data_IF_702884203610
#
_entry.id   IF_702884203610
#
_cell.length_a   1.000
_cell.length_b   1.000
_cell.length_c   1.000
_cell.angle_alpha   90.00
_cell.angle_beta   90.00
_cell.angle_gamma   90.00
#
_symmetry.space_group_name_H-M   'P 1'
#
loop_
_entity.id
_entity.type
_entity.pdbx_description
1 polymer ?
#
# COMPACT_ATOMS: atom_id res chain seq x y z
N UNK A 1 -17.83 27.42 -1.51
CA UNK A 1 -18.22 26.72 -1.01
C UNK A 1 -18.08 26.70 0.27
N UNK A 2 -18.56 26.52 1.61
CA UNK A 2 -17.93 26.41 2.78
C UNK A 2 -17.74 25.02 3.58
N UNK A 3 -17.23 25.19 4.35
CA UNK A 3 -16.82 24.53 5.05
C UNK A 3 -17.49 23.14 5.58
N UNK A 4 -18.60 23.49 5.42
CA UNK A 4 -19.41 22.46 5.51
C UNK A 4 -19.80 21.62 4.03
N UNK A 5 -20.24 22.61 3.45
CA UNK A 5 -20.75 21.90 2.14
C UNK A 5 -19.70 20.81 1.77
N UNK A 6 -18.06 22.05 2.07
CA UNK A 6 -17.00 20.91 1.17
C UNK A 6 -16.71 19.61 2.61
N UNK A 7 -16.96 19.54 3.14
CA UNK A 7 -16.99 18.32 4.04
C UNK A 7 -18.15 17.48 3.55
N UNK A 8 -19.47 17.66 3.80
CA UNK A 8 -20.41 16.54 3.01
C UNK A 8 -20.27 16.23 1.53
N UNK A 9 -19.65 17.14 0.70
CA UNK A 9 -18.84 16.86 -0.77
C UNK A 9 -18.05 15.68 -0.30
N UNK A 10 -16.71 15.74 0.52
CA UNK A 10 -16.24 15.19 1.13
C UNK A 10 -15.80 13.92 1.39
N UNK A 11 -17.25 13.36 2.48
CA UNK A 11 -18.13 12.34 2.91
C UNK A 11 -18.52 11.56 1.38
N UNK A 12 -19.31 12.28 1.13
CA UNK A 12 -20.07 11.11 -0.31
C UNK A 12 -18.98 10.56 -0.72
N UNK A 13 -18.02 11.75 -1.39
CA UNK A 13 -17.04 10.82 -2.28
C UNK A 13 -16.19 9.52 -1.71
N UNK A 14 -15.86 10.08 -0.49
CA UNK A 14 -15.16 9.19 0.24
C UNK A 14 -15.62 7.65 0.44
N UNK A 15 -17.28 7.42 1.00
CA UNK A 15 -18.21 7.18 1.09
C UNK A 15 -18.36 5.95 -0.43
N UNK A 16 -18.60 6.65 -1.31
CA UNK A 16 -18.95 6.03 -2.97
C UNK A 16 -17.13 4.96 -3.13
N UNK A 17 -16.04 5.68 -2.74
CA UNK A 17 -15.20 5.14 -2.85
C UNK A 17 -14.90 4.24 -1.89
N UNK A 18 -15.35 4.29 -0.87
CA UNK A 18 -14.89 3.19 -0.05
C UNK A 18 -15.35 1.92 -0.33
N UNK A 19 -16.59 2.07 -0.58
CA UNK A 19 -18.33 0.88 -1.21
C UNK A 19 -16.89 0.09 -2.26
N UNK A 20 -16.59 0.70 -3.08
CA UNK A 20 -15.92 0.18 -4.51
C UNK A 20 -14.69 -0.59 -3.94
N UNK A 21 -14.11 -0.26 -2.73
CA UNK A 21 -12.94 -1.11 -2.10
C UNK A 21 -13.36 -2.18 -1.42
N UNK A 22 -14.44 -1.85 -0.86
CA UNK A 22 -15.04 -3.10 0.18
C UNK A 22 -15.50 -4.77 -1.34
N UNK A 23 -15.91 -4.09 -2.21
CA UNK A 23 -16.34 -4.82 -3.29
C UNK A 23 -14.86 -5.41 -4.20
N UNK A 24 -13.98 -4.47 -4.06
CA UNK A 24 -12.56 -5.08 -5.24
C UNK A 24 -11.36 -4.72 -3.83
N UNK A 25 -11.25 -5.46 -3.01
CA UNK A 25 -9.99 -5.46 -1.99
C UNK A 25 -8.60 -5.22 -2.75
N UNK A 26 -7.15 -4.84 -2.79
CA UNK A 26 -6.18 -5.05 -3.10
C UNK A 26 -5.29 -5.71 -2.29
N UNK A 27 -5.36 -6.66 -2.28
CA UNK A 27 -4.30 -7.94 -1.33
C UNK A 27 -3.78 -9.13 -2.35
N UNK A 28 -2.69 -9.46 -1.59
CA UNK A 28 -1.74 -10.83 -1.96
C UNK A 28 -2.80 -11.67 -2.46
N UNK A 29 -2.34 -12.48 -2.74
CA UNK A 29 -3.31 -14.42 -3.12
C UNK A 29 -2.55 -15.21 -2.26
N UNK A 30 -2.99 -14.92 -1.01
CA UNK A 30 -1.81 -15.51 0.13
C UNK A 30 -2.49 -17.21 -0.03
N UNK A 31 -3.84 -17.61 -0.05
CA UNK A 31 -4.70 -18.48 -0.17
C UNK A 31 -4.17 -19.85 -1.31
N UNK A 32 -3.46 -19.32 -2.07
CA UNK A 32 -2.80 -19.65 -3.25
C UNK A 32 -1.52 -20.46 -3.36
N UNK A 33 -0.77 -20.12 -2.24
CA UNK A 33 0.45 -20.36 -1.99
C UNK A 33 0.14 -21.59 -1.42
N UNK A 34 0.97 -22.31 -1.25
CA UNK A 34 0.86 -23.77 -0.88
C UNK A 34 1.09 -24.13 0.43
N UNK A 35 2.14 -23.40 1.16
CA UNK A 35 1.96 -23.24 2.82
C UNK A 35 0.96 -22.67 3.53
N UNK A 36 0.52 -21.70 2.60
CA UNK A 36 -0.43 -20.83 3.96
C UNK A 36 -2.49 -21.62 3.30
N UNK A 37 -2.37 -21.76 2.57
CA UNK A 37 -3.86 -22.19 1.68
C UNK A 37 -4.69 -22.61 3.42
N UNK A 38 -3.77 -23.36 4.07
CA UNK A 38 -4.60 -24.24 5.43
C UNK A 38 -5.15 -23.06 6.60
N UNK A 39 -4.75 -21.79 6.42
CA UNK A 39 -4.79 -20.90 7.03
C UNK A 39 -5.87 -20.10 7.13
N UNK A 40 -6.38 -20.58 5.91
CA UNK A 40 -8.12 -20.00 5.41
C UNK A 40 -9.33 -21.11 5.56
N UNK A 41 -10.30 -20.33 5.61
CA UNK A 41 -11.39 -21.44 5.36
C UNK A 41 -11.82 -22.02 4.09
N UNK A 42 -12.83 -22.53 3.64
CA UNK A 42 -13.34 -22.62 2.53
C UNK A 42 -13.83 -21.86 2.06
N UNK A 43 -14.11 -20.70 2.57
CA UNK A 43 -14.91 -19.41 1.94
C UNK A 43 -13.52 -18.25 1.35
N UNK A 44 -12.38 -18.66 2.15
CA UNK A 44 -11.05 -18.10 1.41
C UNK A 44 -11.18 -17.18 2.72
N UNK A 45 -11.83 -17.04 3.62
CA UNK A 45 -11.09 -16.68 4.92
C UNK A 45 -10.53 -16.92 6.00
N UNK A 46 -9.41 -15.71 6.58
CA UNK A 46 -8.35 -16.10 7.38
C UNK A 46 -8.87 -16.87 8.45
N UNK A 47 -8.55 -17.88 9.33
CA UNK A 47 -9.23 -18.80 10.85
C UNK A 47 -7.80 -17.57 11.86
N UNK A 48 -8.50 -16.81 12.28
CA UNK A 48 -8.00 -15.55 13.23
C UNK A 48 -7.57 -16.35 14.62
N UNK A 49 -8.51 -17.59 15.01
CA UNK A 49 -8.18 -17.73 16.55
C UNK A 49 -6.77 -18.90 16.32
N UNK A 50 -6.27 -19.49 14.81
CA UNK A 50 -5.46 -20.22 15.18
C UNK A 50 -4.15 -19.54 14.53
N UNK A 51 -3.93 -18.17 14.60
CA UNK A 51 -3.00 -17.27 13.84
C UNK A 51 -2.10 -17.61 14.77
N UNK A 52 -1.97 -17.79 16.61
CA UNK A 52 -0.98 -18.32 16.86
C UNK A 52 -0.72 -19.55 17.26
N UNK A 53 -0.82 -20.65 16.96
CA UNK A 53 -0.81 -21.85 16.30
C UNK A 53 0.44 -22.06 15.61
N UNK A 54 1.58 -23.15 15.87
CA UNK A 54 2.61 -23.56 15.54
C UNK A 54 2.29 -24.00 13.91
N UNK A 55 3.15 -23.61 13.16
CA UNK A 55 3.32 -24.29 11.73
C UNK A 55 5.05 -24.02 11.34
N UNK A 56 5.63 -25.43 11.83
CA UNK A 56 6.83 -26.00 11.67
C UNK A 56 7.82 -25.18 13.19
N UNK A 57 8.71 -24.38 12.58
CA UNK A 57 9.51 -23.55 13.27
C UNK A 57 8.80 -22.12 13.64
N UNK A 58 7.80 -21.97 13.35
CA UNK A 58 7.37 -21.03 13.52
C UNK A 58 5.70 -20.15 13.94
N UNK A 59 5.12 -19.16 14.38
CA UNK A 59 3.61 -19.18 14.00
C UNK A 59 2.76 -18.84 12.98
N UNK A 60 1.67 -19.10 12.83
CA UNK A 60 1.14 -19.07 11.80
C UNK A 60 0.84 -16.98 11.27
N UNK A 61 0.92 -16.70 11.95
CA UNK A 61 0.45 -15.54 12.09
C UNK A 61 2.08 -14.92 11.46
N UNK A 62 3.39 -15.68 12.42
CA UNK A 62 4.84 -14.77 11.89
C UNK A 62 5.13 -15.24 10.11
N UNK A 63 4.51 -16.76 10.09
CA UNK A 63 5.24 -16.64 8.44
C UNK A 63 3.93 -16.22 7.32
N UNK A 64 2.65 -15.55 7.81
CA UNK A 64 1.91 -13.85 7.16
C UNK A 64 2.45 -12.92 7.11
N UNK A 65 3.84 -12.40 8.19
CA UNK A 65 3.75 -11.05 8.41
C UNK A 65 5.02 -11.43 7.51
N UNK A 66 5.64 -12.32 7.17
CA UNK A 66 7.28 -12.60 6.44
C UNK A 66 6.39 -12.45 4.86
N UNK A 67 5.62 -13.38 4.62
CA UNK A 67 4.84 -13.03 3.12
C UNK A 67 4.13 -11.62 3.05
N UNK A 68 3.90 -11.47 3.69
CA UNK A 68 3.57 -10.11 3.37
C UNK A 68 4.67 -8.71 3.34
N UNK A 69 5.54 -8.81 3.92
CA UNK A 69 6.53 -8.10 3.77
C UNK A 69 7.62 -8.54 2.78
N UNK A 70 7.55 -9.60 2.31
CA UNK A 70 8.16 -10.07 0.82
C UNK A 70 7.02 -9.04 -0.19
N UNK A 71 5.64 -9.57 -0.05
CA UNK A 71 4.58 -9.23 -0.96
C UNK A 71 5.05 -7.68 -1.31
N UNK A 72 5.38 -6.73 -0.20
CA UNK A 72 5.27 -5.59 -0.23
C UNK A 72 6.25 -5.06 -1.19
N UNK A 73 7.64 -5.41 -1.07
CA UNK A 73 9.05 -5.33 -1.65
C UNK A 73 8.71 -5.80 -2.90
N UNK A 74 8.38 -6.81 -3.27
CA UNK A 74 8.15 -7.21 -4.76
C UNK A 74 7.01 -6.60 -5.40
N UNK A 75 5.63 -6.42 -4.93
CA UNK A 75 4.77 -5.59 -5.53
C UNK A 75 4.67 -4.30 -5.30
N UNK A 76 5.81 -3.71 -6.28
CA UNK A 76 6.41 -2.49 -7.33
C UNK A 76 6.78 -2.41 -8.39
N UNK A 77 6.47 -3.26 -8.90
CA UNK A 77 6.68 -3.79 -10.40
C UNK A 77 5.70 -2.93 -11.67
N UNK A 78 5.55 -3.24 -13.01
CA UNK A 78 4.89 -2.61 -13.91
C UNK A 78 3.81 -3.36 -14.32
N UNK A 79 3.52 -4.65 -13.57
CA UNK A 79 2.22 -5.31 -13.64
C UNK A 79 2.12 -6.04 -12.15
N UNK A 80 1.31 -5.56 -11.32
CA UNK A 80 0.74 -5.94 -9.94
C UNK A 80 0.21 -7.69 -10.12
N UNK A 81 -0.76 -7.99 -10.81
CA UNK A 81 -1.08 -8.93 -11.27
C UNK A 81 -0.29 -9.79 -11.56
N UNK A 82 0.55 -9.39 -12.51
CA UNK A 82 1.61 -10.30 -13.39
C UNK A 82 2.86 -10.99 -12.11
N UNK A 83 3.26 -9.94 -11.37
CA UNK A 83 3.92 -9.40 -9.88
C UNK A 83 3.79 -10.75 -9.03
N UNK A 84 2.15 -10.54 -8.35
CA UNK A 84 1.45 -11.35 -7.68
C UNK A 84 1.78 -12.81 -8.05
N UNK A 85 1.46 -13.34 -9.57
CA UNK A 85 1.43 -14.28 -9.56
C UNK A 85 2.74 -15.55 -10.52
N UNK A 86 3.89 -14.36 -10.21
CA UNK A 86 5.48 -14.24 -10.19
C UNK A 86 5.49 -14.92 -8.77
N UNK A 87 5.25 -14.07 -7.22
CA UNK A 87 5.40 -14.43 -6.33
C UNK A 87 4.83 -16.09 -5.83
N UNK A 88 3.60 -16.08 -6.56
CA UNK A 88 2.73 -16.84 -5.79
C UNK A 88 3.56 -18.42 -6.63
N UNK A 89 3.74 -18.36 -8.24
CA UNK A 89 4.74 -19.19 -8.68
C UNK A 89 5.88 -20.41 -7.98
N UNK A 90 6.87 -19.17 -7.69
CA UNK A 90 7.86 -19.14 -7.00
C UNK A 90 7.74 -19.85 -5.77
N UNK A 91 6.75 -19.43 -4.57
CA UNK A 91 7.10 -19.84 -3.37
C UNK A 91 6.48 -21.19 -3.65
N UNK A 92 5.68 -21.67 -4.29
CA UNK A 92 4.95 -23.39 -4.76
C UNK A 92 5.97 -23.91 -4.76
N UNK A 93 6.69 -23.55 -6.50
CA UNK A 93 7.93 -24.18 -6.97
C UNK A 93 8.80 -24.09 -5.64
N UNK A 94 9.05 -23.62 -5.18
CA UNK A 94 10.39 -23.62 -4.09
C UNK A 94 10.04 -24.64 -2.85
N UNK A 95 8.37 -24.08 -2.49
CA UNK A 95 7.83 -25.29 -1.59
C UNK A 95 7.79 -26.67 -1.88
N UNK A 96 7.44 -27.22 -3.32
CA UNK A 96 8.07 -28.33 -3.62
C UNK A 96 9.19 -28.93 -3.56
N UNK A 97 10.02 -28.48 -3.71
CA UNK A 97 11.19 -28.44 -3.72
C UNK A 97 11.68 -28.58 -2.14
N UNK A 98 10.76 -28.52 -1.27
CA UNK A 98 11.42 -28.78 0.34
C UNK A 98 12.18 -27.32 0.80
N UNK A 99 12.27 -26.30 -0.09
CA UNK A 99 12.87 -24.48 0.07
C UNK A 99 12.39 -23.94 0.72
N UNK A 100 11.78 -24.10 2.25
CA UNK A 100 10.75 -23.58 3.14
C UNK A 100 10.92 -21.90 3.36
N UNK A 101 11.28 -21.16 2.52
CA UNK A 101 11.60 -19.74 2.51
C UNK A 101 10.40 -18.83 3.92
N UNK A 102 9.51 -18.92 3.70
CA UNK A 102 8.76 -18.38 5.20
C UNK A 102 9.37 -18.76 6.75
N UNK A 103 9.33 -20.47 6.49
CA UNK A 103 9.64 -21.28 8.20
C UNK A 103 11.37 -21.02 8.46
N UNK A 104 11.78 -20.82 7.08
CA UNK A 104 13.46 -20.83 7.42
C UNK A 104 14.22 -20.25 6.29
N UNK A 105 13.82 -18.93 6.81
CA UNK A 105 14.45 -17.87 5.80
C UNK A 105 16.20 -18.11 5.08
N UNK A 106 16.70 -18.72 5.99
CA UNK A 106 18.09 -19.37 5.60
C UNK A 106 17.98 -19.87 4.31
N UNK A 107 16.71 -21.09 4.55
CA UNK A 107 16.77 -21.99 3.15
C UNK A 107 16.81 -20.98 1.76
N UNK A 108 16.57 -19.66 1.55
CA UNK A 108 16.82 -19.04 0.08
C UNK A 108 18.42 -18.94 0.31
N UNK A 109 19.23 -18.48 1.23
CA UNK A 109 19.99 -18.32 0.77
C UNK A 109 21.32 -19.48 0.51
N UNK A 110 21.63 -20.52 1.38
CA UNK A 110 21.82 -22.03 1.46
C UNK A 110 21.25 -22.46 -0.18
N UNK A 111 20.13 -22.42 -0.49
CA UNK A 111 19.85 -22.98 -1.86
C UNK A 111 19.57 -22.12 -3.31
N UNK A 112 20.19 -21.05 -2.78
CA UNK A 112 20.25 -19.45 -3.51
C UNK A 112 20.04 -19.90 -5.00
N UNK A 113 20.86 -20.85 -5.70
CA UNK A 113 20.99 -21.07 -6.72
C UNK A 113 19.09 -21.53 -7.60
N UNK A 114 19.12 -22.30 -6.39
CA UNK A 114 17.51 -23.03 -6.75
C UNK A 114 16.44 -22.02 -6.79
N UNK A 115 15.93 -20.90 -5.88
CA UNK A 115 15.63 -19.81 -5.61
C UNK A 115 15.69 -18.92 -6.70
N UNK A 116 17.14 -18.49 -7.41
CA UNK A 116 17.14 -17.82 -8.83
C UNK A 116 16.56 -18.47 -9.38
N UNK A 117 16.79 -19.67 -9.83
CA UNK A 117 16.14 -20.65 -11.17
C UNK A 117 14.63 -20.91 -11.44
N UNK A 118 13.91 -20.94 -9.96
CA UNK A 118 12.40 -21.03 -9.93
C UNK A 118 11.91 -19.07 -10.43
N UNK A 119 13.24 -18.45 -9.86
CA UNK A 119 12.45 -17.23 -10.49
C UNK A 119 12.33 -16.83 -11.82
N UNK A 120 13.25 -17.08 -12.22
CA UNK A 120 13.35 -17.18 -13.93
C UNK A 120 12.61 -18.06 -14.65
N UNK A 121 12.32 -19.41 -14.17
CA UNK A 121 10.79 -20.21 -14.48
C UNK A 121 9.87 -19.63 -14.51
N UNK A 122 9.37 -19.05 -13.35
CA UNK A 122 8.23 -18.58 -12.98
C UNK A 122 8.19 -17.27 -13.65
N UNK A 123 8.89 -16.74 -14.07
CA UNK A 123 9.27 -15.34 -14.93
C UNK A 123 8.87 -15.82 -16.01
N UNK A 124 9.56 -16.66 -16.90
CA UNK A 124 8.93 -17.01 -18.05
C UNK A 124 7.77 -17.51 -18.67
N UNK A 125 7.19 -18.32 -17.55
CA UNK A 125 5.61 -19.10 -17.41
C UNK A 125 4.83 -17.36 -17.49
N UNK A 126 4.79 -16.62 -16.08
CA UNK A 126 4.11 -15.24 -16.34
C UNK A 126 4.13 -14.02 -17.90
N UNK A 127 5.68 -14.41 -18.34
CA UNK A 127 5.84 -13.76 -19.08
C UNK A 127 4.99 -14.03 -20.75
N UNK A 128 4.79 -15.34 -20.68
CA UNK A 128 3.77 -16.04 -21.59
C UNK A 128 2.66 -16.08 -21.56
N UNK A 129 2.34 -15.94 -20.55
CA UNK A 129 0.62 -15.66 -20.11
C UNK A 129 -0.01 -14.66 -20.29
N UNK A 130 0.97 -13.66 -20.57
CA UNK A 130 0.43 -11.71 -20.30
C UNK A 130 0.76 -10.68 -20.84
N UNK A 131 2.01 -10.97 -21.60
CA UNK A 131 2.96 -10.13 -22.19
C UNK A 131 1.94 -9.37 -23.40
N UNK A 132 1.38 -10.16 -24.42
CA UNK A 132 1.01 -9.24 -25.14
C UNK A 132 -0.62 -8.72 -24.30
N UNK A 133 -1.41 -9.47 -23.64
CA UNK A 133 -2.79 -8.68 -22.89
C UNK A 133 -2.20 -6.78 -22.42
N UNK A 134 -0.70 -7.17 -21.90
CA UNK A 134 0.28 -5.86 -21.02
C UNK A 134 0.37 -5.17 -22.01
N UNK A 135 0.99 -5.70 -23.48
CA UNK A 135 1.62 -4.56 -24.30
C UNK A 135 0.44 -3.83 -25.20
N UNK A 136 -0.80 -4.74 -24.94
CA UNK A 136 -2.34 -3.57 -25.85
C UNK A 136 -2.54 -2.55 -24.54
N UNK A 137 -2.05 -2.49 -23.37
CA UNK A 137 -3.02 -2.32 -22.23
C UNK A 137 -2.39 -0.99 -22.19
N UNK A 138 -0.55 -1.08 -22.72
CA UNK A 138 0.24 0.05 -22.05
C UNK A 138 0.72 0.82 -23.70
N UNK A 139 0.16 0.43 -24.89
CA UNK A 139 0.91 1.00 -25.84
C UNK A 139 2.02 0.71 -26.39
N UNK A 140 2.37 -0.80 -25.97
CA UNK A 140 3.93 -1.02 -25.56
C UNK A 140 4.28 -2.30 -26.69
N UNK A 141 5.44 -2.84 -26.59
CA UNK A 141 5.76 -4.24 -27.15
C UNK A 141 5.88 -5.41 -26.10
N UNK A 142 5.37 -6.64 -26.15
CA UNK A 142 5.60 -7.24 -25.32
C UNK A 142 6.81 -8.50 -24.98
N UNK A 143 7.45 -8.05 -25.67
CA UNK A 143 8.84 -7.92 -25.82
C UNK A 143 9.51 -7.26 -24.42
N UNK A 144 9.03 -5.73 -24.20
CA UNK A 144 9.23 -5.10 -23.52
C UNK A 144 9.02 -5.46 -21.95
N UNK A 145 7.85 -6.45 -21.79
CA UNK A 145 7.67 -6.92 -20.43
C UNK A 145 8.67 -7.67 -20.05
N UNK A 146 8.90 -7.18 -18.16
CA UNK A 146 9.37 -7.78 -17.76
C UNK A 146 9.39 -7.10 -16.17
N UNK A 147 9.02 -8.38 -15.50
CA UNK A 147 7.98 -8.36 -14.23
C UNK A 147 9.26 -8.21 -13.00
N UNK A 148 10.42 -7.74 -13.19
CA UNK A 148 11.88 -7.36 -12.79
C UNK A 148 12.01 -5.89 -12.81
N UNK A 149 11.71 -5.07 -11.24
CA UNK A 149 11.77 -4.02 -11.16
C UNK A 149 13.07 -3.34 -11.50
N UNK A 150 13.27 -1.50 -12.16
CA UNK A 150 13.91 -1.13 -12.21
C UNK A 150 14.85 -1.40 -13.47
N UNK A 151 14.30 -2.03 -14.48
CA UNK A 151 14.51 -2.75 -15.87
C UNK A 151 16.06 -3.72 -15.34
N UNK A 152 15.85 -4.35 -13.93
CA UNK A 152 16.55 -5.33 -13.86
C UNK A 152 16.75 -6.24 -15.04
N UNK A 153 17.43 -6.96 -15.84
CA UNK A 153 17.23 -7.75 -16.75
C UNK A 153 17.98 -8.68 -15.74
N UNK A 154 18.58 -8.50 -14.79
CA UNK A 154 19.22 -9.87 -14.48
C UNK A 154 18.58 -10.47 -12.97
N UNK A 155 18.31 -11.47 -13.46
CA UNK A 155 17.46 -12.08 -12.11
C UNK A 155 18.44 -12.01 -10.56
N UNK A 156 19.47 -12.41 -10.80
CA UNK A 156 20.43 -12.42 -9.88
C UNK A 156 19.87 -11.10 -9.03
N UNK A 157 20.31 -9.92 -9.17
CA UNK A 157 20.49 -8.39 -8.71
C UNK A 157 18.81 -8.64 -8.22
N UNK A 158 17.41 -9.00 -8.97
CA UNK A 158 16.40 -9.61 -8.23
C UNK A 158 16.13 -10.13 -7.04
N UNK A 159 16.55 -11.28 -7.57
CA UNK A 159 16.48 -12.50 -6.14
C UNK A 159 17.43 -11.43 -4.80
N UNK A 160 18.34 -11.15 -5.57
CA UNK A 160 19.02 -10.76 -3.86
C UNK A 160 18.34 -9.33 -3.21
N UNK A 161 17.66 -8.72 -3.77
CA UNK A 161 17.31 -7.52 -3.48
C UNK A 161 15.76 -7.26 -2.87
N UNK A 162 15.25 -7.87 -4.18
CA UNK A 162 13.62 -7.68 -3.98
C UNK A 162 13.13 -9.63 -3.05
N UNK A 163 13.99 -10.24 -3.27
CA UNK A 163 13.62 -11.27 -2.15
C UNK A 163 14.37 -11.56 -1.17
N UNK A 164 16.29 -11.51 -1.07
CA UNK A 164 16.58 -11.84 -0.28
C UNK A 164 16.81 -10.91 1.14
N UNK A 165 16.49 -9.48 0.88
CA UNK A 165 16.35 -8.29 1.54
C UNK A 165 15.25 -8.46 2.47
N UNK A 166 13.91 -8.71 1.96
CA UNK A 166 12.72 -8.88 3.25
C UNK A 166 13.02 -10.60 3.67
N UNK A 167 13.77 -11.43 3.38
CA UNK A 167 13.82 -12.73 4.17
C UNK A 167 15.34 -12.26 5.31
N UNK A 168 16.14 -11.27 4.98
CA UNK A 168 17.36 -11.22 5.98
C UNK A 168 16.27 -11.38 7.02
N UNK A 169 15.92 -10.06 6.91
CA UNK A 169 15.08 -9.79 8.30
C UNK A 169 14.33 -10.38 9.23
N UNK A 170 13.81 -11.29 9.29
CA UNK A 170 13.35 -12.49 9.66
C UNK A 170 14.25 -13.20 10.28
N UNK A 171 15.51 -13.80 9.50
CA UNK A 171 16.68 -14.21 9.45
C UNK A 171 17.36 -14.00 10.31
N UNK A 172 17.84 -12.60 10.54
CA UNK A 172 18.54 -12.02 11.34
C UNK A 172 18.04 -11.94 13.24
N UNK A 173 17.09 -11.85 12.87
CA UNK A 173 15.94 -11.65 13.88
C UNK A 173 15.97 -13.45 14.79
N UNK A 174 15.80 -14.24 13.83
CA UNK A 174 16.01 -15.09 14.65
C UNK A 174 16.67 -15.73 14.95
N UNK A 175 18.56 -15.64 14.56
CA UNK A 175 19.67 -15.59 14.67
C UNK A 175 19.81 -14.63 16.12
N UNK A 176 19.45 -13.53 16.45
CA UNK A 176 19.58 -12.76 17.78
C UNK A 176 18.74 -13.41 18.68
N UNK A 177 17.46 -13.84 18.27
CA UNK A 177 16.70 -14.52 19.72
C UNK A 177 17.40 -16.11 19.98
N UNK A 178 17.64 -16.58 18.58
CA UNK A 178 18.78 -17.85 19.45
C UNK A 178 19.89 -17.39 20.33
N UNK A 179 20.85 -17.12 19.80
CA UNK A 179 21.73 -16.41 20.91
C UNK A 179 21.43 -15.76 21.79
N UNK A 180 20.31 -15.26 22.10
CA UNK A 180 19.92 -14.91 23.63
C UNK A 180 19.19 -15.81 24.21
N UNK A 181 18.75 -17.16 23.41
CA UNK A 181 18.27 -18.51 24.07
C UNK A 181 16.76 -17.96 24.45
N UNK A 182 16.21 -17.31 23.31
CA UNK A 182 14.86 -16.76 23.31
C UNK A 182 14.40 -17.59 21.74
N UNK A 183 13.01 -18.06 22.28
CA UNK A 183 11.96 -18.80 21.20
C UNK A 183 12.50 -17.98 19.84
N UNK A 184 12.26 -18.66 18.29
CA UNK A 184 12.38 -18.27 17.17
C UNK A 184 11.09 -17.99 16.63
N UNK A 185 9.86 -17.94 17.19
CA UNK A 185 8.77 -18.13 16.48
C UNK A 185 7.65 -17.21 16.56
N UNK A 186 8.07 -16.49 16.46
CA UNK A 186 7.34 -15.16 16.58
C UNK A 186 7.94 -13.48 16.67
N UNK A 187 9.52 -13.73 15.63
CA UNK A 187 10.57 -13.01 16.61
C UNK A 187 9.73 -11.73 15.01
N UNK A 188 9.22 -11.47 13.99
CA UNK A 188 8.95 -10.74 13.05
C UNK A 188 7.99 -10.10 13.70
N UNK A 189 6.93 -10.84 14.28
CA UNK A 189 6.07 -10.15 14.81
C UNK A 189 6.42 -9.28 16.17
N UNK A 190 6.76 -9.69 16.92
CA UNK A 190 7.75 -8.95 18.29
C UNK A 190 8.43 -8.05 17.85
N UNK A 191 9.50 -8.07 17.15
CA UNK A 191 10.42 -6.94 16.50
C UNK A 191 9.22 -5.64 15.77
N UNK A 192 8.11 -5.76 15.33
CA UNK A 192 6.96 -4.69 14.57
C UNK A 192 6.56 -4.25 16.07
N UNK A 193 5.88 -5.05 16.67
CA UNK A 193 5.19 -4.35 17.87
C UNK A 193 6.32 -3.59 19.15
N UNK A 194 7.48 -4.00 19.09
CA UNK A 194 8.25 -3.65 20.36
C UNK A 194 8.40 -2.03 20.81
N UNK A 195 8.97 -1.56 21.76
CA UNK A 195 9.48 -0.24 21.60
C UNK A 195 10.63 0.24 21.29
N UNK A 196 10.61 0.72 20.48
CA UNK A 196 11.93 0.99 19.58
C UNK A 196 12.92 2.30 20.51
N UNK A 197 12.05 3.05 20.92
CA UNK A 197 12.71 4.78 21.23
C UNK A 197 12.10 5.85 20.25
N UNK A 198 12.82 5.73 18.98
CA UNK A 198 12.54 6.04 17.85
C UNK A 198 11.40 5.84 16.86
N UNK A 199 10.89 4.99 17.07
CA UNK A 199 9.67 4.62 16.42
C UNK A 199 8.12 4.86 17.15
N UNK A 200 7.38 5.60 17.22
CA UNK A 200 5.95 5.27 17.61
C UNK A 200 5.70 3.50 17.74
N UNK A 201 4.74 3.53 18.48
CA UNK A 201 4.41 2.20 18.64
C UNK A 201 2.82 2.40 17.79
N UNK A 202 2.37 2.30 16.57
CA UNK A 202 1.38 2.10 15.69
C UNK A 202 2.14 1.20 14.24
N UNK A 203 0.75 1.19 13.75
CA UNK A 203 0.92 1.25 12.23
C UNK A 203 2.16 1.87 11.35
N UNK A 204 1.40 3.32 11.52
CA UNK A 204 2.29 4.27 11.05
C UNK A 204 3.65 4.55 11.41
N UNK A 205 4.11 4.03 13.01
CA UNK A 205 5.36 3.81 13.02
C UNK A 205 5.89 2.72 12.79
N UNK A 206 5.24 1.73 12.65
CA UNK A 206 5.74 0.46 11.96
C UNK A 206 6.34 0.61 10.60
N UNK A 207 5.78 1.34 9.80
CA UNK A 207 6.03 1.32 8.54
C UNK A 207 7.42 2.22 8.31
N UNK A 208 7.52 2.81 9.14
CA UNK A 208 9.04 3.89 9.00
C UNK A 208 9.99 2.69 9.63
N UNK A 209 9.72 1.68 10.58
CA UNK A 209 11.02 0.86 11.03
C UNK A 209 10.89 0.22 10.04
N UNK A 210 10.26 -0.80 9.55
CA UNK A 210 10.89 -1.38 8.53
C UNK A 210 11.11 -0.75 6.98
N UNK A 211 11.13 0.79 6.69
CA UNK A 211 11.84 1.40 6.20
C UNK A 211 13.54 2.00 7.10
N UNK A 212 13.53 2.62 7.43
CA UNK A 212 14.58 3.02 8.24
C UNK A 212 15.35 2.79 9.48
N UNK A 213 15.09 1.32 9.90
CA UNK A 213 15.63 1.33 11.18
C UNK A 213 17.06 0.79 10.76
N UNK A 214 17.98 1.28 11.17
CA UNK A 214 19.30 1.64 11.35
C UNK A 214 19.99 -0.06 11.08
N UNK A 215 19.57 -1.23 11.38
CA UNK A 215 19.95 -2.43 11.21
C UNK A 215 18.93 -3.26 10.54
N UNK A 216 18.09 -3.58 11.08
CA UNK A 216 16.74 -4.36 10.29
C UNK A 216 15.69 -3.43 9.37
N UNK A 217 16.29 -2.29 8.55
CA UNK A 217 15.27 -1.55 7.78
C UNK A 217 15.86 -1.90 6.52
N UNK A 218 14.73 -2.26 5.55
CA UNK A 218 14.72 -2.58 3.92
C UNK A 218 15.52 -1.24 3.38
N UNK A 219 15.43 0.00 3.79
CA UNK A 219 16.34 1.10 3.18
C UNK A 219 15.61 1.01 1.31
N UNK A 220 16.41 1.48 0.55
CA UNK A 220 15.95 1.18 -0.90
C UNK A 220 15.20 0.18 -1.19
N UNK A 221 15.46 -0.88 -0.51
CA UNK A 221 14.46 -2.34 -0.96
C UNK A 221 13.35 -1.90 -0.88
N UNK A 222 12.57 -0.77 -0.36
CA UNK A 222 11.13 -0.89 -0.09
C UNK A 222 11.08 0.67 0.17
N UNK A 223 10.19 1.16 -0.92
CA UNK A 223 9.48 2.46 -0.46
C UNK A 223 8.54 2.85 -0.34
N UNK A 224 8.34 4.20 0.50
CA UNK A 224 7.35 4.61 1.58
C UNK A 224 6.10 4.18 1.23
N UNK A 225 5.44 3.89 -0.03
CA UNK A 225 4.32 3.66 -0.54
C UNK A 225 3.92 2.06 -0.06
N UNK A 226 5.21 1.39 -0.05
CA UNK A 226 5.44 -0.28 -0.13
C UNK A 226 5.63 -0.81 1.58
N UNK A 227 6.20 0.54 2.10
CA UNK A 227 5.84 0.12 3.58
C UNK A 227 4.38 0.41 3.72
N UNK A 228 3.51 1.39 3.60
CA UNK A 228 2.26 1.74 4.19
C UNK A 228 1.81 0.77 3.56
N UNK A 229 1.55 0.50 2.17
CA UNK A 229 0.90 -1.09 2.15
C UNK A 229 1.05 -2.13 2.94
N UNK A 230 2.14 -2.64 3.27
CA UNK A 230 2.67 -3.73 4.21
C UNK A 230 1.86 -3.59 5.35
N UNK A 231 1.68 -2.00 5.85
CA UNK A 231 0.58 -1.64 7.57
C UNK A 231 -0.35 -1.65 6.97
N UNK A 232 -1.02 -1.46 5.63
CA UNK A 232 -2.55 -1.76 5.47
C UNK A 232 -2.56 -3.71 5.72
N UNK A 233 -1.99 -4.13 5.09
CA UNK A 233 -2.32 -5.66 4.50
C UNK A 233 -2.21 -5.96 5.99
N UNK A 234 -1.14 -5.58 7.28
CA UNK A 234 -1.07 -6.22 7.86
C UNK A 234 -2.04 -5.80 9.07
N UNK A 235 -3.00 -5.09 9.04
CA UNK A 235 -4.32 -4.69 9.64
C UNK A 235 -5.52 -4.40 8.97
N UNK A 236 -5.55 -3.97 7.86
CA UNK A 236 -6.92 -4.30 7.24
C UNK A 236 -7.19 -5.59 6.45
N UNK A 237 -6.56 -6.00 5.48
CA UNK A 237 -6.71 -7.13 4.80
C UNK A 237 -6.53 -8.34 5.53
N UNK A 238 -5.59 -8.70 6.55
CA UNK A 238 -5.29 -10.20 7.02
C UNK A 238 -5.37 -9.86 8.94
N UNK A 239 -6.08 -8.62 9.35
CA UNK A 239 -5.94 -8.92 10.54
C UNK A 239 -4.66 -8.77 11.62
N UNK A 240 -3.21 -9.35 11.34
CA UNK A 240 -2.61 -9.78 12.00
C UNK A 240 -1.66 -8.94 12.86
N UNK A 241 -2.44 -7.39 12.80
CA UNK A 241 -1.81 -6.94 13.84
C UNK A 241 -3.09 -5.98 14.44
N UNK A 242 -4.49 -6.58 14.15
CA UNK A 242 -5.17 -5.38 14.76
C UNK A 242 -5.54 -5.41 16.30
N UNK A 243 -5.66 -4.92 17.19
CA UNK A 243 -6.11 -3.92 18.28
C UNK A 243 -6.82 -3.63 18.09
N UNK A 244 -8.02 -3.85 18.91
CA UNK A 244 -9.67 -2.76 18.54
C UNK A 244 -9.42 -1.82 20.27
N UNK A 245 -8.15 -2.58 20.99
CA UNK A 245 -8.55 -1.47 22.29
C UNK A 245 -7.39 -0.68 21.95
N UNK A 246 -6.24 -0.34 21.16
CA UNK A 246 -5.42 0.41 21.29
C UNK A 246 -5.52 0.73 19.58
N UNK A 247 -5.87 1.83 19.82
CA UNK A 247 -6.42 2.86 18.43
C UNK A 247 -5.16 3.12 17.28
N UNK A 248 -3.80 2.73 17.91
CA UNK A 248 -2.63 2.97 17.63
C UNK A 248 -2.60 1.92 16.46
N UNK A 249 -3.35 0.38 16.87
CA UNK A 249 -2.90 -0.42 16.29
C UNK A 249 -4.72 -1.13 15.23
N UNK A 250 -5.11 0.49 15.07
CA UNK A 250 -6.53 0.02 15.01
C UNK A 250 -6.47 0.58 13.34
N UNK A 251 -7.97 0.18 12.52
CA UNK A 251 -7.74 0.52 10.98
C UNK A 251 -7.59 1.92 10.97
N UNK A 252 -7.40 2.82 11.70
CA UNK A 252 -7.17 4.15 11.25
C UNK A 252 -5.54 4.71 11.47
N UNK A 253 -5.33 3.56 12.01
CA UNK A 253 -3.36 3.78 12.33
C UNK A 253 -2.42 3.95 11.44
N UNK A 254 -2.65 3.96 10.48
CA UNK A 254 -1.99 4.58 8.90
C UNK A 254 -2.52 5.11 8.13
N UNK A 255 -1.88 6.02 7.14
CA UNK A 255 -2.87 6.96 6.22
C UNK A 255 -2.93 6.17 4.73
N UNK A 256 -3.91 6.90 4.33
CA UNK A 256 -4.06 6.56 2.98
C UNK A 256 -3.03 7.14 2.27
N UNK A 257 -2.23 5.74 1.22
CA UNK A 257 -0.99 5.95 0.06
C UNK A 257 -1.47 6.84 -0.85
N UNK A 258 -0.75 8.30 -1.35
CA UNK A 258 -0.95 8.87 -1.75
C UNK A 258 -0.26 8.44 -2.97
N UNK A 259 -0.89 7.80 -3.99
CA UNK A 259 0.50 7.16 -5.27
C UNK A 259 -0.65 7.97 -6.52
N UNK A 260 0.01 7.93 -7.61
CA UNK A 260 -0.34 8.42 -8.72
C UNK A 260 -2.09 8.52 -9.51
N UNK A 261 -2.73 7.81 -8.77
CA UNK A 261 -3.85 6.51 -9.75
C UNK A 261 -4.59 7.04 -8.46
N UNK A 262 -4.32 7.43 -6.76
CA UNK A 262 -5.43 7.99 -5.72
C UNK A 262 -5.02 9.42 -5.85
N UNK A 263 -4.26 9.79 -5.84
CA UNK A 263 -4.47 11.44 -5.92
C UNK A 263 -4.70 11.99 -7.09
N UNK A 264 -4.93 11.08 -8.24
CA UNK A 264 -5.41 11.37 -9.88
C UNK A 264 -7.25 11.79 -9.28
N UNK A 265 -7.50 10.41 -9.01
CA UNK A 265 -9.05 10.24 -8.16
C UNK A 265 -9.14 11.53 -7.14
N UNK A 266 -9.00 11.56 -6.27
CA UNK A 266 -8.76 12.34 -5.26
C UNK A 266 -8.67 14.18 -5.60
N UNK A 267 -8.30 14.16 -6.85
CA UNK A 267 -7.82 15.61 -7.29
C UNK A 267 -9.12 15.76 -8.24
N UNK A 268 -9.71 14.84 -8.87
CA UNK A 268 -10.81 14.87 -10.08
C UNK A 268 -11.98 14.97 -9.27
N UNK A 269 -12.17 14.32 -8.61
CA UNK A 269 -13.51 14.18 -7.74
C UNK A 269 -13.48 15.98 -6.85
N UNK A 270 -12.90 16.56 -7.23
CA UNK A 270 -12.64 18.07 -6.40
C UNK A 270 -12.59 17.96 -4.57
N UNK A 271 -11.62 16.62 -4.15
CA UNK A 271 -11.72 16.57 -2.77
C UNK A 271 -10.45 17.94 -2.45
N UNK A 272 -9.13 17.10 -3.57
CA UNK A 272 -7.98 17.97 -3.55
C UNK A 272 -8.18 19.21 -3.57
N UNK A 273 -8.92 19.91 -4.53
CA UNK A 273 -9.46 21.73 -4.45
C UNK A 273 -10.40 21.92 -4.16
N UNK A 274 -11.03 21.07 -3.31
CA UNK A 274 -11.97 21.60 -2.05
C UNK A 274 -11.56 22.31 -0.91
N UNK A 275 -10.12 21.56 -0.80
CA UNK A 275 -9.48 21.88 0.46
C UNK A 275 -8.35 22.69 0.27
N UNK A 276 -7.65 22.72 -0.93
CA UNK A 276 -6.04 23.31 -0.83
C UNK A 276 -5.91 24.43 -2.53
N UNK A 277 -5.79 25.61 -1.96
CA UNK A 277 -6.25 26.71 -3.03
C UNK A 277 -5.10 26.13 -3.84
N UNK A 278 -5.76 26.42 -5.50
CA UNK A 278 -4.54 26.15 -7.00
C UNK A 278 -3.17 27.07 -6.29
N UNK A 279 -3.17 28.00 -5.93
CA UNK A 279 -1.93 28.80 -6.10
C UNK A 279 -1.24 28.33 -5.06
N UNK A 280 -1.51 27.55 -3.85
CA UNK A 280 -0.87 26.46 -3.19
C UNK A 280 -0.18 25.62 -3.07
N UNK A 281 -0.81 24.80 -4.25
CA UNK A 281 -1.22 23.76 -5.03
C UNK A 281 0.30 24.15 -5.92
N UNK A 282 0.19 24.97 -7.02
CA UNK A 282 1.30 25.38 -7.67
C UNK A 282 2.71 26.13 -7.15
N UNK A 283 2.68 26.82 -5.98
CA UNK A 283 3.97 26.87 -4.81
C UNK A 283 4.59 25.86 -4.24
N UNK A 284 3.99 24.58 -4.05
CA UNK A 284 4.37 23.56 -3.59
C UNK A 284 4.73 22.51 -4.75
N UNK A 285 4.54 22.77 -6.02
CA UNK A 285 5.10 22.03 -7.25
C UNK A 285 3.75 20.58 -7.47
N UNK A 286 2.67 20.69 -6.63
CA UNK A 286 1.82 19.62 -6.63
C UNK A 286 1.11 19.68 -8.10
N UNK A 287 0.68 20.59 -8.65
CA UNK A 287 0.69 20.92 -9.75
C UNK A 287 1.54 21.95 -10.70
N UNK A 288 1.87 21.42 -11.53
CA UNK A 288 3.12 22.13 -12.28
C UNK A 288 2.67 22.41 -14.36
N UNK A 289 2.20 23.76 -14.25
CA UNK A 289 1.81 24.31 -15.66
C UNK A 289 2.61 23.60 -16.79
N UNK A 290 2.51 23.53 -17.78
CA UNK A 290 3.24 23.53 -19.24
C UNK A 290 3.86 21.89 -18.84
N UNK A 291 4.30 21.26 -17.69
CA UNK A 291 5.14 19.93 -17.20
C UNK A 291 4.17 18.60 -17.94
N UNK A 292 2.80 19.21 -18.57
CA UNK A 292 2.17 17.48 -18.63
C UNK A 292 2.67 17.03 -20.35
N UNK A 293 1.87 16.12 -20.66
CA UNK A 293 2.30 15.53 -21.42
C UNK A 293 2.17 16.31 -22.68
N UNK A 294 3.32 16.52 -23.72
CA UNK A 294 2.87 17.65 -25.11
C UNK A 294 2.80 18.83 -24.58
N UNK A 295 3.06 19.58 -23.17
CA UNK A 295 3.20 20.99 -23.00
C UNK A 295 1.57 21.63 -22.52
N UNK A 296 0.74 21.26 -23.62
CA UNK A 296 -0.49 21.74 -23.40
C UNK A 296 -1.44 21.40 -21.62
N UNK A 297 -1.06 20.25 -20.54
CA UNK A 297 -1.71 20.22 -19.37
C UNK A 297 -0.44 20.56 -18.97
N UNK A 298 -1.22 20.81 -17.46
CA UNK A 298 -0.46 20.45 -16.36
C UNK A 298 -0.38 19.23 -15.90
N UNK A 299 1.17 18.69 -15.28
CA UNK A 299 1.53 17.80 -14.49
C UNK A 299 0.74 17.78 -12.59
N UNK A 300 0.66 16.99 -12.27
CA UNK A 300 0.23 16.39 -10.87
C UNK A 300 0.75 15.81 -10.34
N UNK A 301 2.13 16.21 -9.54
CA UNK A 301 3.32 15.45 -8.47
C UNK A 301 2.40 15.70 -7.10
N UNK A 302 1.19 14.18 -7.13
CA UNK A 302 0.96 13.76 -6.06
C UNK A 302 1.35 13.61 -4.70
N UNK A 303 2.83 12.96 -4.85
CA UNK A 303 3.61 13.36 -4.04
C UNK A 303 4.18 14.45 -3.07
N UNK A 304 3.77 15.70 -3.65
CA UNK A 304 4.19 16.81 -2.81
C UNK A 304 3.02 17.35 -2.40
N UNK A 305 1.93 16.73 -2.36
CA UNK A 305 0.97 17.11 -1.65
C UNK A 305 1.14 16.91 0.42
N UNK A 306 2.17 16.11 0.44
CA UNK A 306 2.97 15.75 1.64
C UNK A 306 3.09 17.03 2.55
N UNK A 307 2.65 17.07 3.78
CA UNK A 307 3.26 18.15 3.89
C UNK A 307 2.51 19.62 3.77
N UNK A 308 1.43 19.78 2.86
CA UNK A 308 1.26 21.07 2.66
C UNK A 308 -0.33 20.94 3.29
N UNK A 309 0.26 22.35 3.99
CA UNK A 309 -0.71 22.60 4.71
C UNK A 309 -2.27 22.95 4.47
N UNK A 310 -3.74 22.81 4.57
CA UNK A 310 -4.64 23.23 4.31
C UNK A 310 -5.32 24.51 5.40
N UNK A 311 -5.24 25.64 4.54
CA UNK A 311 -6.01 26.36 5.34
C UNK A 311 -7.54 26.64 5.60
N UNK A 312 -8.29 26.18 4.45
CA UNK A 312 -9.72 25.84 4.31
C UNK A 312 -10.08 24.73 4.70
N UNK A 313 -9.13 23.60 5.70
CA UNK A 313 -9.55 22.83 6.82
C UNK A 313 -9.54 23.43 8.01
N UNK A 314 -8.83 24.38 7.89
CA UNK A 314 -9.09 24.70 9.52
C UNK A 314 -10.66 25.50 10.14
N UNK A 315 -10.79 26.15 8.83
CA UNK A 315 -12.29 26.43 9.12
C UNK A 315 -13.08 25.42 9.09
N UNK A 316 -12.93 24.22 9.16
CA UNK A 316 -13.84 22.83 9.56
C UNK A 316 -13.48 22.45 11.18
N UNK A 317 -14.21 22.90 12.06
CA UNK A 317 -14.19 22.06 13.52
C UNK A 317 -13.42 20.56 13.68
N UNK A 318 -15.29 20.32 12.95
CA UNK A 318 -14.66 18.73 12.82
C UNK A 318 -13.94 18.28 12.27
N UNK A 319 -13.10 18.79 10.66
CA UNK A 319 -11.71 18.13 10.49
C UNK A 319 -10.58 18.58 11.29
N UNK A 320 -10.77 19.67 12.25
CA UNK A 320 -9.66 19.98 13.13
C UNK A 320 -9.71 18.88 14.22
N UNK A 321 -10.72 18.97 15.07
CA UNK A 321 -10.92 17.47 16.18
C UNK A 321 -10.51 16.35 15.32
N UNK A 322 -11.01 15.68 14.55
CA UNK A 322 -10.20 14.62 14.38
C UNK A 322 -8.44 14.35 13.52
N UNK A 323 -8.58 15.45 12.87
CA UNK A 323 -7.27 15.44 12.82
C UNK A 323 -5.91 15.14 13.77
N UNK A 324 -6.12 15.86 15.01
CA UNK A 324 -5.63 15.87 16.32
C UNK A 324 -5.85 14.69 16.65
N UNK A 325 -7.15 13.80 17.10
CA UNK A 325 -7.24 12.75 17.61
C UNK A 325 -6.19 11.68 16.32
N UNK A 326 -6.53 11.80 14.88
CA UNK A 326 -5.76 10.92 14.50
C UNK A 326 -4.40 10.95 14.51
N UNK A 327 -3.93 12.06 14.62
CA UNK A 327 -2.36 12.28 14.91
C UNK A 327 -1.63 11.77 15.96
N UNK A 328 -2.42 11.61 16.88
CA UNK A 328 -2.14 11.77 18.26
C UNK A 328 -2.42 10.48 19.00
N UNK A 329 -3.80 10.03 18.48
CA UNK A 329 -4.19 8.49 18.83
C UNK A 329 -3.85 7.45 18.38
N UNK A 330 -4.40 7.42 16.81
CA UNK A 330 -3.96 6.49 15.77
C UNK A 330 -2.74 6.58 15.15
N UNK A 331 -2.25 7.24 14.27
CA UNK A 331 -0.84 7.29 13.68
C UNK A 331 0.39 7.07 15.08
N UNK A 332 0.48 8.15 16.25
CA UNK A 332 1.09 8.74 16.81
C UNK A 332 2.08 9.43 16.36
N UNK A 333 2.25 10.03 15.11
CA UNK A 333 2.97 10.85 14.35
C UNK A 333 2.91 12.08 15.44
N UNK A 334 2.65 12.61 15.74
CA UNK A 334 2.93 13.79 16.84
C UNK A 334 2.54 13.57 18.27
N UNK A 335 3.84 13.81 19.54
CA UNK A 335 3.35 13.72 20.79
C UNK A 335 2.42 14.72 21.14
N UNK A 336 1.97 15.88 20.86
CA UNK A 336 1.08 16.77 20.99
C UNK A 336 0.39 17.31 19.65
N UNK A 337 -1.50 17.38 20.30
CA UNK A 337 -1.95 18.04 19.20
C UNK A 337 -1.39 18.85 17.88
N UNK A 338 -1.58 18.22 16.52
CA UNK A 338 -1.15 19.79 15.37
C UNK A 338 -1.73 20.55 15.44
N UNK A 339 -1.28 22.19 15.56
CA UNK A 339 -2.11 23.08 14.96
C UNK A 339 -2.42 23.06 13.51
N UNK A 340 -1.85 22.66 12.46
CA UNK A 340 -1.69 22.61 10.85
C UNK A 340 -2.63 21.59 11.08
N UNK A 341 -3.58 21.44 9.78
CA UNK A 341 -4.02 20.02 9.21
C UNK A 341 -3.13 20.12 7.42
N UNK A 342 -2.71 18.99 7.79
CA UNK A 342 -2.26 18.62 6.51
C UNK A 342 -2.90 17.80 5.47
N UNK A 343 -2.99 18.36 3.85
CA UNK A 343 -4.18 17.54 2.95
C UNK A 343 -4.08 16.09 2.91
N UNK A 344 -3.00 15.38 2.84
CA UNK A 344 -2.51 14.55 3.33
C UNK A 344 -3.52 13.71 4.00
N UNK A 345 -3.77 13.96 5.17
CA UNK A 345 -4.52 13.85 6.42
C UNK A 345 -6.42 14.11 6.10
N UNK A 346 -6.45 14.66 5.60
CA UNK A 346 -7.81 14.73 5.44
C UNK A 346 -8.72 13.69 5.20
N UNK A 347 -8.23 12.75 3.54
CA UNK A 347 -9.24 11.70 3.83
C UNK A 347 -9.30 10.72 4.92
N UNK A 348 -8.45 10.35 5.82
CA UNK A 348 -8.35 9.92 6.94
C UNK A 348 -9.07 10.30 7.83
N UNK A 349 -8.84 11.52 8.26
CA UNK A 349 -9.89 12.67 9.40
C UNK A 349 -11.18 12.23 8.90
N UNK A 350 -11.58 12.54 7.75
CA UNK A 350 -13.13 12.37 7.30
C UNK A 350 -13.37 10.92 7.25
N UNK A 351 -12.81 9.86 6.99
CA UNK A 351 -12.92 8.65 7.37
C UNK A 351 -13.28 8.33 9.32
N UNK A 352 -12.73 9.12 9.88
CA UNK A 352 -12.61 8.81 11.32
C UNK A 352 -13.54 9.48 12.10
N UNK A 353 -14.03 10.72 11.01
CA UNK A 353 -15.20 11.15 11.15
C UNK A 353 -16.84 10.78 11.26
N UNK A 354 -16.45 10.02 9.90
CA UNK A 354 -17.59 8.95 9.08
C UNK A 354 -17.83 7.62 9.73
N UNK A 355 -16.64 7.28 10.49
CA UNK A 355 -16.81 6.07 11.52
C UNK A 355 -17.05 4.87 10.88
N UNK A 356 -18.21 4.52 9.57
CA UNK A 356 -18.33 4.01 8.74
C UNK A 356 -16.92 2.94 7.25
N UNK A 357 -16.31 3.92 7.37
CA UNK A 357 -15.04 3.80 6.42
C UNK A 357 -14.22 4.16 7.22
N UNK A 358 -13.02 2.93 6.35
CA UNK A 358 -11.53 2.93 6.82
C UNK A 358 -10.76 3.46 6.10
N UNK A 359 -9.57 4.08 6.19
CA UNK A 359 -8.40 3.78 5.12
C UNK A 359 -8.26 3.31 4.16
N UNK A 360 -7.74 1.66 4.76
CA UNK A 360 -8.27 0.73 4.41
C UNK A 360 -8.69 0.63 2.37
N UNK A 361 -9.87 0.54 3.08
CA UNK A 361 -11.76 0.55 2.14
C UNK A 361 -11.20 1.66 0.99
N UNK A 362 -10.62 2.95 1.81
CA UNK A 362 -10.71 4.11 0.91
C UNK A 362 -9.50 3.96 -0.08
N UNK A 363 -8.27 3.40 0.34
CA UNK A 363 -7.05 3.08 -0.45
C UNK A 363 -7.34 1.88 -1.49
N UNK A 364 -8.17 0.80 -0.94
CA UNK A 364 -8.39 -0.13 -2.63
C UNK A 364 -9.61 0.71 -3.28
N UNK A 365 -10.55 1.39 -2.91
CA UNK A 365 -11.44 2.26 -3.99
C UNK A 365 -10.76 3.22 -4.96
N UNK A 366 -9.44 3.44 -4.39
CA UNK A 366 -8.85 5.24 -4.87
C UNK A 366 -7.70 4.35 -6.41
N UNK A 367 -7.55 2.89 -5.14
CA UNK A 367 -6.50 2.09 -6.64
C UNK A 367 -7.71 1.39 -7.69
N UNK A 368 -8.68 0.77 -7.59
CA UNK A 368 -9.69 0.21 -8.11
C UNK A 368 -10.14 1.68 -9.38
N UNK A 369 -10.42 2.46 -8.74
CA UNK A 369 -11.01 3.58 -9.28
C UNK A 369 -10.37 3.90 -10.34
N UNK A 370 -8.77 4.25 -9.96
CA UNK A 370 -8.12 5.33 -10.73
C UNK A 370 -7.38 4.19 -11.46
N UNK A 371 -7.70 2.68 -11.82
CA UNK A 371 -7.01 1.59 -12.59
C UNK A 371 -7.79 1.06 -13.76
N UNK A 372 -9.65 1.26 -13.41
CA UNK A 372 -10.34 0.79 -14.63
C UNK A 372 -11.41 2.10 -15.11
N UNK A 373 -11.50 2.75 -14.47
CA UNK A 373 -12.19 4.16 -15.40
C UNK A 373 -11.91 5.27 -14.88
N UNK A 374 -10.82 5.50 -14.35
CA UNK A 374 -10.10 7.20 -14.03
C UNK A 374 -8.86 7.14 -14.45
N UNK A 375 -8.41 7.05 -15.80
CA UNK A 375 -7.45 7.01 -16.49
C UNK A 375 -6.38 8.31 -16.75
N UNK A 376 -5.38 8.20 -17.14
CA UNK A 376 -4.31 9.15 -17.25
C UNK A 376 -4.45 9.76 -18.27
N UNK A 377 -5.66 10.47 -18.70
CA UNK A 377 -5.83 11.01 -20.35
C UNK A 377 -7.23 11.49 -20.29
N UNK A 378 -7.50 12.60 -21.40
CA UNK A 378 -8.42 13.73 -21.39
C UNK A 378 -9.60 12.94 -21.62
N UNK A 379 -9.88 11.57 -21.78
CA UNK A 379 -11.37 10.89 -21.71
C UNK A 379 -11.22 9.50 -20.70
N UNK A 380 -11.46 9.55 -19.84
CA UNK A 380 -11.44 8.41 -18.58
C UNK A 380 -13.05 7.87 -19.14
N UNK A 381 -13.32 6.60 -18.57
CA UNK A 381 -14.59 5.99 -18.64
C UNK A 381 -15.32 6.55 -17.55
N UNK A 382 -15.69 8.04 -17.56
CA UNK A 382 -16.52 8.77 -16.37
C UNK A 382 -18.00 8.44 -16.84
N UNK A 383 -18.82 7.74 -18.06
CA UNK A 383 -19.72 7.14 -18.13
C UNK A 383 -20.27 5.93 -17.16
N UNK A 384 -19.27 5.47 -17.41
CA UNK A 384 -19.06 3.83 -16.12
C UNK A 384 -18.65 3.67 -14.89
N UNK A 385 -18.18 4.67 -14.46
CA UNK A 385 -17.61 5.32 -13.29
C UNK A 385 -18.48 5.25 -12.12
N UNK A 386 -18.06 4.23 -11.29
CA UNK A 386 -19.35 4.32 -9.97
C UNK A 386 -18.93 5.83 -9.42
N UNK A 387 -18.39 6.57 -9.21
CA UNK A 387 -18.19 7.83 -8.80
C UNK A 387 -18.47 9.10 -9.76
N UNK A 388 -19.20 8.87 -11.18
CA UNK A 388 -19.60 10.08 -11.85
C UNK A 388 -20.66 10.99 -10.97
N UNK A 389 -21.67 10.70 -10.56
CA UNK A 389 -22.60 10.99 -9.79
C UNK A 389 -22.31 12.38 -8.95
N UNK A 390 -21.36 11.54 -8.32
CA UNK A 390 -20.73 12.61 -6.85
C UNK A 390 -19.06 13.39 -7.51
N UNK A 391 -19.06 13.10 -8.71
CA UNK A 391 -17.44 13.30 -9.26
C UNK A 391 -17.65 14.59 -9.51
N UNK A 392 -16.88 15.81 -9.31
CA UNK A 392 -17.23 17.10 -9.32
C UNK A 392 -16.56 17.46 -11.09
N UNK A 393 -15.33 16.49 -11.55
CA UNK A 393 -14.65 16.07 -12.46
C UNK A 393 -15.69 16.14 -13.99
N UNK A 394 -16.71 15.45 -13.22
CA UNK A 394 -17.71 14.76 -14.01
C UNK A 394 -19.35 15.10 -14.88
N UNK A 395 -19.17 16.50 -13.16
CA UNK A 395 -20.49 16.76 -13.25
C UNK A 395 -20.41 18.32 -13.76
N UNK A 396 -20.01 18.81 -12.94
CA UNK A 396 -19.80 20.72 -12.02
C UNK A 396 -18.38 21.42 -12.86
N UNK A 397 -17.17 20.64 -13.29
CA UNK A 397 -15.85 21.08 -13.43
C UNK A 397 -14.87 19.98 -14.28
N UNK A 398 -15.25 19.90 -15.74
CA UNK A 398 -14.80 19.27 -16.71
C UNK A 398 -13.20 19.47 -16.68
N UNK A 399 -12.84 21.06 -16.26
CA UNK A 399 -11.54 21.20 -16.27
C UNK A 399 -10.14 20.19 -15.30
N UNK A 400 -11.17 19.57 -14.61
CA UNK A 400 -9.99 19.05 -13.18
C UNK A 400 -9.87 17.40 -14.22
N UNK A 401 -10.68 17.02 -15.75
CA UNK A 401 -10.24 15.97 -15.82
C UNK A 401 -9.43 16.23 -17.35
N UNK A 402 -9.73 17.69 -18.16
CA UNK A 402 -9.02 18.07 -19.33
C UNK A 402 -7.82 18.39 -18.39
N UNK A 403 -7.29 19.45 -17.62
CA UNK A 403 -6.24 20.09 -17.79
C UNK A 403 -5.23 19.72 -16.87
N UNK A 404 -5.40 18.84 -16.13
CA UNK A 404 -4.61 17.82 -15.28
C UNK A 404 -3.98 16.40 -16.04
N UNK A 405 -2.89 16.03 -15.65
CA UNK A 405 -2.56 14.52 -15.70
C UNK A 405 -1.62 14.55 -14.93
N UNK A 406 -1.21 12.99 -14.31
CA UNK A 406 -0.60 12.54 -13.82
C UNK A 406 0.46 11.69 -13.64
#
# INVERSE_FOLDING_TARGET
MDASARLQHTLQVLRAVAEVGRQFPSEPELKDITPLCSYFDESGTLIEDRLDSRDGGVTRREAMLRMLLLSAVIDQGPDIEGVRRLAVGVLNDLYSREVRVLHRPLDFFEHFHISATSIEECHAVVKAARAAAWAERNDSNPAKYLLYMENARQTLGYAIYRWGAPLAVPLMLTQEAGARGREGADVLHRFLTADHGCFARSVEGMTYLIKDHARYGLGKAIGDKAAHLFGKWVVHSFPLLLNRDDPAWGPWSYEVPFDSNAGRVLYRTGIVTGWVDEARLRRHEVIQPGQGKGGDTAYMRVTNLRGVESELAQESPAIVAANKELCVRHLRSHKRAPVKVQAQHIPSAVSLIDGTMTPGQIDDGLIKVGTEWCFNTGTPRCSECPLRSVCAGATEQPDLITAVRT
#
